data_IF_283423241467
#
_entry.id   IF_283423241467
#
_cell.length_a   1.000
_cell.length_b   1.000
_cell.length_c   1.000
_cell.angle_alpha   90.00
_cell.angle_beta   90.00
_cell.angle_gamma   90.00
#
_symmetry.space_group_name_H-M   'P 1'
#
loop_
_entity.id
_entity.type
_entity.pdbx_description
1 polymer ?
#
# COMPACT_ATOMS: atom_id res chain seq x y z
N UNK A 1 14.99 4.43 -70.15
CA UNK A 1 15.87 3.34 -70.10
C UNK A 1 15.25 2.77 -68.64
N UNK A 2 14.34 1.91 -68.58
CA UNK A 2 14.30 0.37 -69.22
C UNK A 2 15.14 -0.77 -68.26
N UNK A 3 14.82 -1.33 -67.55
CA UNK A 3 13.95 -2.70 -67.54
C UNK A 3 13.01 -2.73 -66.21
N UNK A 4 12.06 -3.07 -66.04
CA UNK A 4 11.13 -4.32 -66.22
C UNK A 4 11.72 -6.05 -65.99
N UNK A 5 11.33 -6.88 -65.19
CA UNK A 5 9.86 -7.41 -65.39
C UNK A 5 10.73 -9.02 -64.38
N UNK A 6 10.26 -10.00 -63.87
CA UNK A 6 8.83 -10.22 -63.81
C UNK A 6 8.49 -11.38 -62.28
N UNK A 7 7.14 -11.65 -62.23
CA UNK A 7 6.31 -12.70 -61.21
C UNK A 7 6.72 -14.29 -62.03
N UNK A 8 6.72 -14.62 -61.26
CA UNK A 8 5.65 -16.21 -61.61
C UNK A 8 5.49 -16.98 -60.21
N UNK A 9 3.76 -17.36 -60.49
CA UNK A 9 3.34 -17.79 -59.39
C UNK A 9 2.93 -19.10 -60.18
N UNK A 10 2.96 -20.60 -59.60
CA UNK A 10 1.79 -21.15 -60.05
C UNK A 10 1.31 -22.34 -58.36
N UNK A 11 -0.26 -22.31 -58.78
CA UNK A 11 -1.06 -23.14 -58.07
C UNK A 11 -1.13 -24.76 -58.58
N UNK A 12 -1.33 -25.74 -57.90
CA UNK A 12 -2.23 -26.70 -58.45
C UNK A 12 -2.23 -28.13 -57.12
N UNK A 13 -2.74 -27.93 -56.64
CA UNK A 13 -3.85 -28.62 -56.24
C UNK A 13 -3.53 -30.35 -56.84
N UNK A 14 -4.22 -31.30 -55.76
CA UNK A 14 -4.41 -32.57 -55.57
C UNK A 14 -4.59 -33.43 -54.52
N UNK A 15 -6.41 -33.74 -53.82
CA UNK A 15 -6.36 -35.01 -53.07
C UNK A 15 -5.99 -36.02 -53.26
N UNK A 16 -5.90 -36.94 -52.42
CA UNK A 16 -6.16 -37.87 -52.25
C UNK A 16 -6.47 -38.77 -50.47
N UNK A 17 -7.49 -39.49 -50.76
CA UNK A 17 -7.77 -39.56 -48.95
C UNK A 17 -8.10 -41.62 -49.32
N UNK A 18 -7.69 -41.95 -48.05
CA UNK A 18 -8.12 -43.31 -47.53
C UNK A 18 -7.34 -44.28 -46.94
N UNK A 19 -7.13 -44.53 -45.88
CA UNK A 19 -7.51 -45.55 -45.09
C UNK A 19 -6.95 -46.84 -44.87
N UNK A 20 -5.61 -47.21 -44.05
CA UNK A 20 -5.46 -48.73 -43.62
C UNK A 20 -5.61 -48.60 -41.89
N UNK A 21 -6.51 -48.65 -41.59
CA UNK A 21 -5.79 -49.55 -39.86
C UNK A 21 -5.74 -51.03 -40.03
N UNK A 22 -4.87 -51.57 -38.87
CA UNK A 22 -4.37 -52.71 -38.42
C UNK A 22 -3.34 -52.66 -37.65
N UNK A 23 -3.61 -52.68 -36.34
CA UNK A 23 -2.02 -52.78 -35.42
C UNK A 23 -2.16 -52.77 -33.95
N UNK A 24 -2.97 -53.40 -33.40
CA UNK A 24 -3.12 -53.77 -32.18
C UNK A 24 -2.57 -54.84 -31.07
N UNK A 25 -1.76 -54.71 -30.35
CA UNK A 25 -1.11 -55.48 -29.80
C UNK A 25 0.27 -55.37 -28.91
N UNK A 26 0.20 -55.52 -27.70
CA UNK A 26 1.24 -55.73 -26.78
C UNK A 26 1.82 -54.47 -26.09
N UNK A 27 1.27 -53.67 -24.93
CA UNK A 27 1.65 -53.29 -23.96
C UNK A 27 0.77 -52.78 -22.86
N UNK A 28 -0.35 -53.43 -22.57
CA UNK A 28 -1.05 -53.57 -21.67
C UNK A 28 -0.96 -53.84 -20.45
N UNK A 29 0.26 -54.26 -19.56
CA UNK A 29 1.26 -54.71 -18.85
C UNK A 29 2.27 -54.45 -18.01
N UNK A 30 2.09 -53.27 -16.98
CA UNK A 30 2.92 -52.36 -16.13
C UNK A 30 2.19 -51.11 -16.14
N UNK A 31 1.05 -50.99 -15.12
CA UNK A 31 1.01 -49.36 -14.73
C UNK A 31 -0.42 -50.03 -13.59
N UNK A 32 -0.02 -50.56 -12.65
CA UNK A 32 -0.75 -51.16 -11.50
C UNK A 32 -0.33 -50.27 -10.22
N UNK A 33 -0.52 -49.04 -10.79
CA UNK A 33 0.08 -47.99 -9.94
C UNK A 33 -1.73 -47.86 -9.06
N UNK A 34 -1.98 -47.81 -8.00
CA UNK A 34 -2.97 -47.54 -7.20
C UNK A 34 -3.28 -45.82 -7.70
N UNK A 35 -4.55 -45.87 -8.57
CA UNK A 35 -5.48 -44.91 -8.33
C UNK A 35 -5.57 -43.76 -7.05
N UNK A 36 -4.72 -43.71 -6.73
CA UNK A 36 -5.91 -43.08 -5.27
C UNK A 36 -6.41 -41.96 -5.65
N UNK A 37 -7.55 -41.92 -5.26
CA UNK A 37 -8.95 -41.42 -5.10
C UNK A 37 -8.56 -40.01 -4.57
N UNK A 38 -8.59 -38.50 -5.37
CA UNK A 38 -8.39 -37.30 -3.89
C UNK A 38 -9.19 -37.28 -3.38
N UNK A 39 -8.80 -37.05 -1.99
CA UNK A 39 -10.04 -37.29 -1.48
C UNK A 39 -10.79 -36.09 -1.68
N UNK A 40 -12.27 -35.98 -1.07
CA UNK A 40 -12.90 -35.31 -1.67
C UNK A 40 -12.51 -34.11 -1.26
N UNK A 41 -12.73 -33.34 -1.77
CA UNK A 41 -11.97 -31.58 -1.43
C UNK A 41 -13.24 -30.99 -0.68
N UNK A 42 -12.72 -30.96 0.41
CA UNK A 42 -13.54 -29.97 1.74
C UNK A 42 -14.09 -28.91 1.46
N UNK A 43 -15.17 -28.59 0.97
CA UNK A 43 -15.93 -27.37 1.02
C UNK A 43 -15.01 -26.08 1.80
N UNK A 44 -14.08 -25.60 1.71
CA UNK A 44 -13.88 -24.43 2.20
C UNK A 44 -14.77 -23.73 2.40
N UNK A 45 -15.77 -22.91 3.77
CA UNK A 45 -16.91 -22.04 3.20
C UNK A 45 -16.62 -21.11 2.97
N UNK A 46 -17.26 -20.71 1.97
CA UNK A 46 -16.65 -19.23 0.71
C UNK A 46 -17.03 -18.23 2.15
N UNK A 47 -15.94 -17.76 2.38
CA UNK A 47 -15.24 -16.51 3.29
C UNK A 47 -16.21 -15.41 3.01
N UNK A 48 -17.07 -14.19 3.76
CA UNK A 48 -17.72 -13.32 3.48
C UNK A 48 -16.39 -12.11 2.70
N UNK A 49 -15.56 -12.44 2.88
CA UNK A 49 -14.53 -11.66 1.94
C UNK A 49 -14.69 -11.77 0.56
N UNK A 50 -15.00 -13.11 -0.01
CA UNK A 50 -15.27 -13.53 -1.86
C UNK A 50 -16.77 -12.89 -2.11
N UNK A 51 -17.12 -12.10 -1.01
CA UNK A 51 -18.60 -10.99 -1.77
C UNK A 51 -18.58 -9.61 -1.63
N UNK A 52 -17.71 -9.05 -0.81
CA UNK A 52 -17.13 -7.83 -0.39
C UNK A 52 -16.21 -7.15 -1.05
N UNK A 53 -16.03 -5.87 -1.12
CA UNK A 53 -15.23 -4.48 -1.63
C UNK A 53 -13.98 -4.64 -1.28
N UNK A 54 -14.24 -5.26 0.15
CA UNK A 54 -12.78 -5.40 0.91
C UNK A 54 -12.55 -6.37 1.22
N UNK A 55 -11.33 -7.20 1.29
CA UNK A 55 -10.14 -8.08 1.68
C UNK A 55 -9.72 -8.05 3.00
N UNK A 56 -9.71 -9.15 3.80
CA UNK A 56 -8.70 -8.82 4.85
C UNK A 56 -7.41 -8.95 4.54
N UNK A 57 -6.34 -8.43 5.17
CA UNK A 57 -5.13 -8.46 5.29
C UNK A 57 -4.23 -10.12 5.15
N UNK A 58 -2.92 -10.40 4.82
CA UNK A 58 -2.87 -11.50 4.79
C UNK A 58 -1.96 -12.10 6.17
N UNK A 59 -2.13 -13.05 6.88
CA UNK A 59 -1.65 -13.67 7.76
C UNK A 59 -0.07 -13.51 8.18
N UNK A 60 0.55 -14.21 6.97
CA UNK A 60 1.66 -14.41 6.73
C UNK A 60 2.12 -13.46 5.62
N UNK A 61 3.57 -13.42 5.59
CA UNK A 61 4.50 -12.79 4.74
C UNK A 61 5.45 -13.46 4.61
N UNK A 62 5.84 -13.70 2.70
CA UNK A 62 7.29 -14.35 3.00
C UNK A 62 8.19 -13.27 2.26
N UNK A 63 9.08 -12.98 3.58
CA UNK A 63 10.17 -12.17 3.61
C UNK A 63 11.15 -13.00 3.57
N UNK A 64 12.40 -12.09 3.59
CA UNK A 64 13.65 -12.62 3.94
C UNK A 64 14.09 -11.71 4.95
N UNK A 65 14.05 -12.66 6.36
CA UNK A 65 14.48 -12.16 7.70
C UNK A 65 15.46 -11.16 8.42
N UNK A 66 16.64 -11.67 7.84
CA UNK A 66 17.68 -11.13 7.69
C UNK A 66 17.98 -9.63 7.03
N UNK A 67 17.43 -9.43 5.72
CA UNK A 67 16.84 -8.40 5.42
C UNK A 67 15.98 -7.33 5.89
N UNK A 68 14.76 -7.71 6.51
CA UNK A 68 13.70 -7.12 7.36
C UNK A 68 14.76 -6.97 8.53
N UNK A 69 15.63 -7.42 9.37
CA UNK A 69 16.29 -7.02 10.39
C UNK A 69 17.55 -6.09 9.63
N UNK A 70 18.27 -5.89 8.87
CA UNK A 70 18.93 -4.63 8.26
C UNK A 70 17.90 -3.57 8.12
N UNK A 71 17.29 -3.89 7.30
CA UNK A 71 16.33 -2.81 6.85
C UNK A 71 15.79 -1.73 8.28
N UNK A 72 15.22 -2.51 8.99
CA UNK A 72 14.59 -2.23 10.41
C UNK A 72 15.77 -1.42 11.41
N UNK A 73 16.85 -1.53 11.26
CA UNK A 73 17.79 -1.17 11.54
C UNK A 73 18.34 0.77 11.18
N UNK A 74 18.09 0.07 9.58
CA UNK A 74 18.48 1.42 8.55
C UNK A 74 17.03 2.28 9.30
N UNK A 75 16.30 1.78 9.07
CA UNK A 75 14.49 2.68 9.01
C UNK A 75 15.11 3.25 10.39
N UNK A 76 15.32 2.72 11.89
CA UNK A 76 15.80 3.38 12.79
C UNK A 76 17.05 4.60 13.05
N UNK A 77 17.91 4.35 12.19
CA UNK A 77 19.23 4.85 12.31
C UNK A 77 19.27 6.30 11.67
N UNK A 78 19.93 6.99 12.96
CA UNK A 78 19.60 8.40 12.77
C UNK A 78 21.23 9.31 11.76
N UNK A 79 21.62 8.21 11.53
CA UNK A 79 23.39 8.29 10.79
C UNK A 79 23.02 8.91 9.44
N UNK A 80 21.53 8.22 8.69
CA UNK A 80 20.83 8.68 7.98
C UNK A 80 20.50 9.89 7.44
N UNK A 81 20.76 10.74 8.35
CA UNK A 81 20.03 12.32 7.91
C UNK A 81 22.01 12.76 7.79
N UNK A 82 21.95 14.20 7.73
CA UNK A 82 22.96 14.74 7.66
C UNK A 82 23.62 15.42 8.74
N UNK A 83 22.54 15.63 9.77
CA UNK A 83 23.26 15.70 11.12
C UNK A 83 22.99 14.75 12.13
N UNK A 84 22.91 13.63 12.13
CA UNK A 84 22.72 12.53 12.50
C UNK A 84 21.55 12.16 13.49
N UNK A 85 20.79 13.07 13.59
CA UNK A 85 19.46 13.50 14.46
C UNK A 85 18.31 12.96 14.17
N UNK A 86 18.12 12.44 12.25
CA UNK A 86 17.14 11.89 12.31
C UNK A 86 16.72 10.96 11.30
N UNK A 87 15.77 9.86 11.83
CA UNK A 87 15.51 8.97 11.22
C UNK A 87 14.07 8.35 10.94
N UNK A 88 13.76 7.80 9.64
CA UNK A 88 12.26 7.56 9.21
C UNK A 88 11.53 7.25 10.52
N UNK A 89 12.09 6.24 11.77
CA UNK A 89 11.26 6.10 12.83
C UNK A 89 10.96 7.23 13.58
N UNK A 90 11.39 8.30 13.55
CA UNK A 90 11.29 9.95 14.00
C UNK A 90 9.80 10.49 13.01
N UNK A 91 9.87 10.36 11.94
CA UNK A 91 8.22 10.81 11.63
C UNK A 91 7.35 9.51 11.68
N UNK A 92 7.85 7.95 11.46
CA UNK A 92 6.97 7.25 11.33
C UNK A 92 6.58 6.16 12.35
N UNK A 93 6.78 6.75 13.77
CA UNK A 93 7.13 6.09 14.47
C UNK A 93 6.10 5.01 14.92
N UNK A 94 6.43 3.09 15.33
CA UNK A 94 5.87 2.32 15.01
C UNK A 94 5.39 2.13 16.48
N UNK A 95 5.48 3.18 17.17
CA UNK A 95 4.18 2.68 18.73
C UNK A 95 3.62 4.04 18.43
N UNK A 96 3.51 4.79 17.65
CA UNK A 96 2.34 5.53 17.69
C UNK A 96 1.50 5.28 16.20
N UNK A 97 1.82 4.26 15.58
CA UNK A 97 0.61 3.69 14.70
C UNK A 97 1.36 4.50 13.12
N UNK A 98 2.57 4.02 13.54
CA UNK A 98 3.29 4.19 12.08
C UNK A 98 3.67 5.83 11.65
N UNK A 99 3.06 7.01 12.83
CA UNK A 99 3.10 8.12 12.30
C UNK A 99 3.26 8.89 13.63
N UNK A 100 3.89 10.35 13.74
CA UNK A 100 4.61 11.08 14.44
C UNK A 100 3.20 12.21 15.49
N UNK A 101 1.91 12.34 15.01
CA UNK A 101 0.95 12.10 15.25
C UNK A 101 1.09 14.00 15.11
N UNK A 102 1.48 14.40 14.56
CA UNK A 102 1.92 16.07 13.94
C UNK A 102 0.89 16.61 12.66
N UNK A 103 0.62 17.82 12.42
CA UNK A 103 -0.09 18.03 11.29
C UNK A 103 1.54 17.82 10.32
N UNK A 104 2.29 18.55 10.67
CA UNK A 104 3.62 18.39 9.76
C UNK A 104 4.44 17.94 10.88
N UNK A 105 5.61 17.40 9.98
CA UNK A 105 6.62 16.56 10.86
C UNK A 105 7.42 17.93 10.92
N UNK A 106 8.76 16.92 11.44
CA UNK A 106 9.90 17.94 12.06
C UNK A 106 11.10 17.68 11.47
N UNK A 107 11.64 17.49 10.62
CA UNK A 107 13.39 17.19 10.74
C UNK A 107 14.10 17.83 10.73
N UNK A 108 15.44 17.39 10.33
CA UNK A 108 16.91 18.54 10.63
C UNK A 108 16.69 20.11 11.37
N UNK A 109 17.58 20.31 12.27
CA UNK A 109 17.52 21.44 12.77
C UNK A 109 15.74 21.93 13.31
N UNK A 110 15.08 21.05 13.47
CA UNK A 110 13.84 21.45 14.07
C UNK A 110 12.77 22.29 12.71
N UNK A 111 13.38 21.84 11.52
CA UNK A 111 12.25 22.54 10.02
C UNK A 111 11.08 21.59 10.12
N UNK A 112 10.02 22.59 9.99
CA UNK A 112 8.95 21.83 9.62
C UNK A 112 8.80 21.48 8.04
N UNK A 113 7.73 20.07 7.72
CA UNK A 113 7.70 19.83 6.62
C UNK A 113 6.28 20.74 6.00
N UNK A 114 5.67 20.50 5.51
CA UNK A 114 4.05 21.67 4.48
C UNK A 114 3.11 20.09 4.69
N UNK A 115 3.57 18.59 5.08
CA UNK A 115 2.56 17.67 5.01
C UNK A 115 2.46 16.34 5.85
N UNK A 116 0.96 16.01 6.23
CA UNK A 116 1.31 15.19 7.22
C UNK A 116 2.12 14.26 6.72
N UNK A 117 2.63 13.09 7.76
CA UNK A 117 2.95 12.22 7.62
C UNK A 117 2.48 10.75 7.18
N UNK A 118 1.89 10.00 6.12
CA UNK A 118 0.83 8.74 5.93
C UNK A 118 1.59 7.86 7.01
N UNK A 119 1.05 6.87 7.34
CA UNK A 119 1.56 5.82 8.40
C UNK A 119 2.30 5.00 7.33
N UNK A 120 3.65 3.98 8.05
CA UNK A 120 4.32 3.02 7.18
C UNK A 120 3.73 2.27 7.08
N UNK A 121 2.70 1.59 8.24
CA UNK A 121 1.73 0.20 8.30
C UNK A 121 1.02 -0.03 7.10
N UNK A 122 1.48 -1.62 6.52
CA UNK A 122 0.41 -1.42 4.90
C UNK A 122 0.96 -1.08 3.83
N UNK A 123 2.08 -0.44 3.82
CA UNK A 123 2.51 0.91 2.60
C UNK A 123 2.87 -0.29 1.71
N UNK A 124 3.77 -1.45 2.13
CA UNK A 124 4.15 -2.11 0.59
C UNK A 124 2.46 -2.70 0.04
N UNK A 125 1.28 -1.94 0.52
CA UNK A 125 0.66 -2.45 -0.34
C UNK A 125 -0.13 -2.04 -1.25
N UNK A 126 0.07 -0.72 -0.94
CA UNK A 126 -0.15 1.06 -1.83
C UNK A 126 0.18 0.36 -3.22
N UNK A 127 -0.14 0.95 -4.49
CA UNK A 127 -0.18 1.25 -5.71
C UNK A 127 1.23 1.89 -6.14
N UNK A 128 1.37 2.47 -5.04
CA UNK A 128 2.00 4.02 -5.15
C UNK A 128 2.30 4.96 -3.78
N UNK A 129 3.41 5.73 -3.69
CA UNK A 129 3.59 6.18 -2.55
C UNK A 129 3.77 7.72 -2.41
N UNK A 130 3.42 8.24 -1.44
CA UNK A 130 3.41 9.53 -0.84
C UNK A 130 1.98 10.04 -1.20
N UNK A 131 1.55 11.81 -1.09
CA UNK A 131 0.31 11.79 -1.16
C UNK A 131 0.09 11.72 -2.33
N UNK A 132 0.46 12.53 -3.53
CA UNK A 132 0.46 12.70 -4.56
C UNK A 132 0.98 11.54 -5.48
N UNK A 133 1.65 10.51 -5.09
CA UNK A 133 1.78 8.98 -5.96
C UNK A 133 2.88 9.16 -6.63
N UNK A 134 4.04 10.36 -6.08
CA UNK A 134 4.58 10.38 -7.10
C UNK A 134 6.32 9.51 -7.28
N UNK A 135 6.29 8.66 -6.09
CA UNK A 135 6.91 7.67 -6.05
C UNK A 135 6.26 5.72 -6.15
N UNK A 136 6.61 5.57 -7.36
CA UNK A 136 5.96 3.99 -8.16
C UNK A 136 6.46 3.34 -6.80
N UNK A 137 7.46 3.09 -6.12
CA UNK A 137 7.79 1.82 -4.81
C UNK A 137 7.98 2.49 -3.80
N UNK A 138 8.45 1.28 -3.02
CA UNK A 138 8.55 2.03 -1.47
C UNK A 138 10.39 2.22 -2.06
N UNK A 139 11.14 1.74 -2.35
CA UNK A 139 12.64 2.09 -3.27
C UNK A 139 12.52 3.37 -3.39
N UNK A 140 11.95 3.75 -4.32
CA UNK A 140 11.71 5.29 -5.13
C UNK A 140 11.18 6.33 -3.99
N UNK A 141 10.57 5.93 -3.04
CA UNK A 141 9.76 6.62 -1.73
C UNK A 141 11.09 7.00 -1.09
N UNK A 142 11.91 6.30 -0.72
CA UNK A 142 13.24 6.73 -0.03
C UNK A 142 14.19 7.88 -0.25
N UNK A 143 14.24 7.66 -1.77
CA UNK A 143 14.78 9.16 -2.46
C UNK A 143 14.51 10.74 -1.56
N UNK A 144 13.03 10.41 -1.29
CA UNK A 144 12.75 11.88 -0.86
C UNK A 144 13.01 12.33 0.36
N UNK A 145 12.50 11.33 1.74
CA UNK A 145 12.87 11.83 2.74
C UNK A 145 14.55 12.22 2.88
N UNK A 146 15.35 11.53 2.07
CA UNK A 146 16.51 11.30 2.52
C UNK A 146 17.29 12.24 1.96
N UNK A 147 17.26 12.93 0.80
CA UNK A 147 17.24 13.71 0.23
C UNK A 147 16.73 15.38 0.97
N UNK A 148 15.73 14.98 1.19
CA UNK A 148 14.92 16.41 1.30
C UNK A 148 15.47 17.24 2.40
N UNK A 149 15.78 18.52 2.55
CA UNK A 149 16.82 19.60 3.53
C UNK A 149 15.54 20.09 4.41
N UNK A 150 14.46 19.65 4.66
CA UNK A 150 12.88 19.90 5.29
C UNK A 150 12.93 18.65 6.39
N UNK A 151 13.80 17.17 5.60
CA UNK A 151 13.47 16.10 6.44
C UNK A 151 14.65 15.31 6.79
N UNK A 152 15.40 14.64 5.95
CA UNK A 152 17.11 14.32 6.45
C UNK A 152 18.16 14.83 5.78
N UNK A 153 17.71 15.58 4.54
CA UNK A 153 18.45 16.58 4.11
C UNK A 153 19.71 16.07 4.00
N UNK A 154 20.37 14.96 3.54
CA UNK A 154 21.47 13.93 3.07
C UNK A 154 21.52 13.77 1.97
N UNK A 155 22.78 13.08 1.18
CA UNK A 155 22.44 12.51 -0.15
C UNK A 155 23.25 11.16 -0.21
N UNK A 156 22.38 10.30 -1.78
CA UNK A 156 23.34 8.94 -1.46
C UNK A 156 24.98 9.07 -1.18
N UNK A 157 25.70 9.79 -2.22
CA UNK A 157 27.41 9.66 -1.75
C UNK A 157 27.45 9.87 -0.10
N UNK A 158 27.54 11.03 0.04
CA UNK A 158 27.03 10.94 1.52
C UNK A 158 26.79 10.10 2.78
N UNK A 159 25.58 9.36 2.40
CA UNK A 159 25.04 8.13 3.19
C UNK A 159 25.57 7.08 3.16
N UNK A 160 26.48 6.41 1.33
CA UNK A 160 26.93 5.60 1.38
C UNK A 160 28.50 5.57 1.76
N UNK A 161 29.30 6.33 2.51
CA UNK A 161 30.10 7.15 2.88
C UNK A 161 29.92 6.97 4.21
N UNK A 162 29.06 6.89 5.14
CA UNK A 162 28.48 7.16 6.22
C UNK A 162 28.39 5.50 6.62
N UNK A 163 27.65 4.66 5.59
CA UNK A 163 27.26 3.02 6.08
C UNK A 163 28.83 2.09 5.85
N UNK A 164 29.72 2.68 5.05
CA UNK A 164 31.00 2.28 4.47
C UNK A 164 31.97 2.19 5.68
N UNK A 165 32.08 3.60 6.61
CA UNK A 165 32.66 3.91 7.59
C UNK A 165 32.45 2.71 8.76
N UNK A 166 30.95 2.52 8.87
CA UNK A 166 30.34 1.58 10.09
C UNK A 166 31.13 0.36 9.70
N UNK A 167 31.89 -0.72 10.68
CA UNK A 167 32.24 -2.23 10.36
C UNK A 167 31.32 -3.26 10.20
N UNK A 168 29.77 -2.91 11.34
CA UNK A 168 28.84 -3.02 11.36
C UNK A 168 27.57 -3.59 9.98
N UNK A 169 28.03 -2.25 9.19
CA UNK A 169 26.91 -2.18 8.36
C UNK A 169 27.89 -2.99 7.49
N UNK A 170 28.69 -2.56 7.39
CA UNK A 170 29.91 -3.65 5.94
C UNK A 170 29.42 -4.68 6.26
N UNK A 171 29.74 -5.77 7.46
CA UNK A 171 29.65 -6.96 7.74
C UNK A 171 28.22 -7.27 7.18
N UNK A 172 27.03 -6.65 7.77
CA UNK A 172 25.63 -6.94 7.42
C UNK A 172 25.44 -7.08 6.03
N UNK A 173 26.17 -5.91 5.17
CA UNK A 173 25.73 -5.86 3.69
C UNK A 173 26.15 -6.89 2.77
N UNK A 174 27.49 -7.24 3.35
CA UNK A 174 28.58 -8.45 2.69
C UNK A 174 27.52 -9.95 2.57
N UNK A 175 27.01 -9.82 4.04
CA UNK A 175 26.58 -11.69 4.13
C UNK A 175 25.34 -11.31 3.26
N UNK A 176 24.72 -9.74 3.10
CA UNK A 176 22.92 -10.26 2.34
C UNK A 176 23.09 -9.62 0.91
N UNK A 177 23.96 -9.16 0.27
CA UNK A 177 24.01 -8.39 -0.66
C UNK A 177 25.34 -8.53 -1.56
N UNK A 178 25.99 -9.20 -3.14
CA UNK A 178 27.03 -9.55 -3.76
C UNK A 178 28.17 -8.31 -3.72
N UNK A 179 27.24 -7.45 -3.68
CA UNK A 179 27.70 -6.04 -4.48
C UNK A 179 28.05 -4.84 -3.18
N UNK A 180 27.54 -5.72 -1.59
CA UNK A 180 27.84 -4.89 -0.76
C UNK A 180 26.83 -3.80 -0.32
N UNK A 181 27.55 -2.48 0.18
CA UNK A 181 26.70 -1.62 0.09
C UNK A 181 26.58 -0.56 -0.68
N UNK A 182 25.35 -0.50 -1.65
CA UNK A 182 24.90 0.09 -2.68
C UNK A 182 23.36 0.60 -2.23
N UNK A 183 23.60 2.07 -3.01
CA UNK A 183 22.08 2.81 -2.81
C UNK A 183 20.97 1.73 -3.04
N UNK A 184 21.21 1.04 -4.52
CA UNK A 184 20.03 -0.11 -4.18
C UNK A 184 19.49 -0.97 -3.46
N UNK A 185 20.73 -1.35 -2.70
CA UNK A 185 20.75 -2.62 -1.38
C UNK A 185 20.15 -1.75 -0.36
N UNK A 186 20.64 -0.67 -0.09
CA UNK A 186 20.31 0.26 0.97
C UNK A 186 18.57 0.45 0.90
N UNK A 187 18.07 0.81 -0.14
CA UNK A 187 16.94 1.08 -0.49
C UNK A 187 16.17 -0.49 -0.69
N UNK A 188 16.50 -1.38 -1.20
CA UNK A 188 16.02 -3.39 -1.17
C UNK A 188 15.62 -3.44 0.92
N UNK A 189 16.75 -3.33 1.46
CA UNK A 189 16.92 -3.56 2.76
C UNK A 189 15.62 -2.88 3.50
N UNK A 190 15.61 -1.14 3.36
CA UNK A 190 14.67 -0.60 4.08
C UNK A 190 13.22 -1.00 3.60
N UNK A 191 12.97 -1.27 2.24
CA UNK A 191 11.86 -0.96 1.40
C UNK A 191 11.60 -2.90 2.28
N UNK A 192 12.45 -3.53 2.14
CA UNK A 192 11.88 -5.18 2.07
C UNK A 192 11.24 -4.86 4.17
N UNK A 193 11.78 -4.10 5.14
CA UNK A 193 11.38 -4.17 6.28
C UNK A 193 10.18 -2.89 6.67
N UNK A 194 9.84 -2.47 5.54
CA UNK A 194 8.23 -1.73 5.58
C UNK A 194 7.40 -2.56 5.01
N UNK A 195 7.52 -3.44 4.19
CA UNK A 195 6.59 -4.66 3.62
C UNK A 195 6.11 -5.50 4.89
N UNK A 196 7.63 -5.31 5.59
CA UNK A 196 7.09 -6.98 6.74
C UNK A 196 5.86 -5.69 7.91
N UNK A 197 5.95 -4.30 7.53
CA UNK A 197 5.23 -3.97 8.68
C UNK A 197 3.48 -3.92 8.23
N UNK A 198 2.90 -5.14 8.14
CA UNK A 198 1.84 -5.23 8.00
C UNK A 198 1.00 -5.89 9.20
N UNK A 199 -0.07 -5.44 9.37
CA UNK A 199 -1.20 -5.27 10.67
C UNK A 199 -2.29 -5.93 10.22
N UNK A 200 -1.95 -7.02 10.73
CA UNK A 200 -3.65 -8.61 10.26
C UNK A 200 -3.98 -8.33 11.46
N UNK A 201 -5.22 -9.50 11.55
CA UNK A 201 -5.97 -9.35 12.95
C UNK A 201 -6.59 -8.35 13.33
N UNK A 202 -7.11 -7.09 12.79
CA UNK A 202 -7.84 -6.35 12.79
C UNK A 202 -9.30 -6.73 13.22
N UNK A 203 -10.51 -6.19 14.00
CA UNK A 203 -11.40 -6.94 14.23
C UNK A 203 -12.23 -6.99 12.94
N UNK A 204 -12.22 -6.36 12.23
CA UNK A 204 -13.30 -6.22 10.70
C UNK A 204 -12.42 -7.42 9.69
N UNK A 205 -11.13 -7.88 9.82
CA UNK A 205 -10.39 -8.90 9.12
C UNK A 205 -10.47 -9.80 9.31
N UNK A 206 -11.05 -10.16 10.89
CA UNK A 206 -11.81 -11.48 11.23
C UNK A 206 -13.24 -11.27 11.31
N UNK A 207 -13.77 -10.64 11.42
CA UNK A 207 -15.01 -10.79 10.62
C UNK A 207 -15.37 -11.11 8.99
N UNK A 208 -14.28 -10.48 8.24
CA UNK A 208 -14.53 -11.02 7.06
C UNK A 208 -13.92 -12.77 6.61
N UNK A 209 -13.38 -13.03 7.47
CA UNK A 209 -13.07 -14.40 7.66
C UNK A 209 -13.91 -15.41 8.09
N UNK A 210 -14.97 -14.87 8.62
CA UNK A 210 -16.17 -15.81 9.36
C UNK A 210 -16.08 -15.69 10.68
N UNK A 211 -15.18 -15.46 11.30
CA UNK A 211 -15.66 -14.85 12.95
C UNK A 211 -17.09 -13.46 12.75
N UNK A 212 -18.13 -13.73 13.15
CA UNK A 212 -19.07 -12.71 12.78
C UNK A 212 -19.08 -12.26 14.38
N UNK A 213 -18.39 -12.89 15.70
CA UNK A 213 -18.82 -11.85 16.90
C UNK A 213 -17.53 -11.27 17.21
N UNK A 214 -16.82 -10.77 16.01
CA UNK A 214 -15.80 -10.12 16.01
C UNK A 214 -16.40 -8.42 16.02
N UNK A 215 -17.32 -8.40 15.44
CA UNK A 215 -17.70 -6.76 15.31
C UNK A 215 -18.93 -7.14 16.24
N UNK A 216 -19.55 -5.92 16.87
CA UNK A 216 -21.55 -5.68 17.29
C UNK A 216 -21.96 -5.11 16.47
N UNK A 217 -23.31 -4.96 16.79
CA UNK A 217 -24.12 -4.45 15.86
C UNK A 217 -23.87 -3.15 15.27
N UNK A 218 -23.11 -2.36 16.41
CA UNK A 218 -23.10 -0.65 15.42
C UNK A 218 -22.11 -0.84 14.84
N UNK A 219 -20.76 -1.83 15.08
CA UNK A 219 -19.67 -1.54 13.72
C UNK A 219 -20.39 -2.38 12.79
N UNK A 220 -21.21 -3.17 12.50
CA UNK A 220 -21.36 -3.98 11.57
C UNK A 220 -22.66 -2.90 11.00
N UNK A 221 -23.35 -2.15 11.50
CA UNK A 221 -24.33 -0.92 11.08
C UNK A 221 -23.56 -0.07 10.08
N UNK A 222 -22.36 0.76 10.52
CA UNK A 222 -21.29 1.15 10.04
C UNK A 222 -20.86 0.93 9.09
N UNK A 223 -20.21 -0.56 8.80
CA UNK A 223 -19.93 -1.23 7.59
C UNK A 223 -20.87 -1.22 6.82
N UNK A 224 -22.41 -1.46 6.93
CA UNK A 224 -22.97 -1.44 5.90
C UNK A 224 -23.55 0.33 5.45
N UNK A 225 -23.76 0.98 6.19
CA UNK A 225 -23.39 2.26 6.09
C UNK A 225 -22.33 2.70 5.18
N UNK A 226 -21.13 2.76 6.04
CA UNK A 226 -19.83 2.82 4.78
C UNK A 226 -19.98 2.04 3.24
N UNK A 227 -20.60 1.24 2.85
CA UNK A 227 -20.86 0.50 1.58
C UNK A 227 -22.39 1.23 0.86
N UNK A 228 -22.93 1.67 1.82
CA UNK A 228 -24.46 2.03 1.18
C UNK A 228 -24.35 3.69 0.97
N UNK A 229 -23.50 4.15 1.67
CA UNK A 229 -23.12 5.70 0.82
C UNK A 229 -21.92 5.71 0.33
N UNK A 230 -21.61 4.82 -0.64
CA UNK A 230 -20.47 4.60 -1.69
C UNK A 230 -19.11 5.24 -1.07
N UNK A 231 -18.78 5.18 0.13
CA UNK A 231 -17.21 5.35 0.69
C UNK A 231 -16.15 3.99 -0.09
N UNK A 232 -16.61 2.80 -0.14
CA UNK A 232 -16.15 1.62 -0.94
C UNK A 232 -15.82 2.08 -2.29
N UNK A 233 -16.35 3.18 -3.26
CA UNK A 233 -16.63 3.15 -4.41
C UNK A 233 -14.96 4.17 -4.48
N UNK A 234 -14.14 4.65 -3.47
CA UNK A 234 -12.37 4.64 -3.28
C UNK A 234 -11.87 3.77 -2.46
N UNK A 235 -12.63 3.46 -1.36
CA UNK A 235 -12.03 3.02 -0.06
C UNK A 235 -12.45 1.28 -0.11
N UNK A 236 -11.50 0.41 -1.40
CA UNK A 236 -11.65 -1.01 -1.59
C UNK A 236 -10.67 -1.74 -1.35
N UNK A 237 -10.73 -2.52 -1.36
CA UNK A 237 -9.38 -4.16 -2.02
C UNK A 237 -8.85 -4.06 -0.17
N UNK A 238 -7.71 -4.43 -0.18
CA UNK A 238 -6.71 -4.85 0.64
C UNK A 238 -6.61 -3.96 1.66
N UNK A 239 -5.90 -2.55 1.27
CA UNK A 239 -6.19 -1.03 1.95
C UNK A 239 -7.03 -0.55 2.48
N UNK A 240 -8.18 -0.75 1.89
CA UNK A 240 -9.35 0.07 1.89
C UNK A 240 -8.90 1.44 1.62
N UNK A 241 -8.59 1.49 0.15
CA UNK A 241 -7.89 2.48 -0.07
C UNK A 241 -6.31 1.88 -0.53
N UNK A 242 -5.88 3.29 -1.13
CA UNK A 242 -4.06 2.96 -1.64
C UNK A 242 -3.78 2.16 -2.39
N UNK A 243 -4.85 2.30 -3.37
CA UNK A 243 -4.89 1.67 -5.01
C UNK A 243 -5.39 2.41 -5.92
N UNK A 244 -5.77 3.89 -5.48
CA UNK A 244 -6.31 4.65 -6.53
C UNK A 244 -5.72 6.13 -6.34
N UNK A 245 -5.83 6.99 -7.38
CA UNK A 245 -6.12 8.25 -7.37
C UNK A 245 -7.73 8.71 -7.27
N UNK A 246 -8.23 9.48 -6.46
CA UNK A 246 -8.96 10.44 -6.51
C UNK A 246 -9.45 12.55 -5.87
N UNK A 247 -9.81 13.24 -6.47
CA UNK A 247 -10.07 14.39 -6.23
C UNK A 247 -10.74 14.43 -4.96
N UNK A 248 -10.27 15.26 -4.33
CA UNK A 248 -10.59 15.57 -3.15
C UNK A 248 -11.55 16.89 -3.19
N UNK A 249 -13.07 16.74 -2.90
CA UNK A 249 -13.55 17.89 -3.30
C UNK A 249 -14.82 17.57 -4.56
N UNK A 250 -15.09 16.06 -4.72
CA UNK A 250 -16.05 15.81 -6.06
C UNK A 250 -17.36 16.33 -5.98
N UNK A 251 -18.25 16.51 -5.07
CA UNK A 251 -19.29 17.29 -4.78
C UNK A 251 -19.65 18.85 -4.30
N UNK A 252 -18.77 19.14 -3.86
CA UNK A 252 -18.17 20.90 -3.46
C UNK A 252 -16.78 21.13 -3.54
N UNK A 253 -16.14 21.92 -3.91
CA UNK A 253 -14.90 22.26 -3.00
C UNK A 253 -14.41 22.46 -2.32
N UNK A 254 -13.61 21.79 -2.18
CA UNK A 254 -13.00 21.55 -0.23
C UNK A 254 -12.30 22.52 0.11
N UNK A 255 -11.03 23.15 -1.10
CA UNK A 255 -10.13 23.25 -0.94
C UNK A 255 -11.04 25.55 -1.14
N UNK A 256 -11.63 25.65 -1.87
CA UNK A 256 -12.60 27.15 -1.99
C UNK A 256 -12.84 27.30 -0.24
N UNK A 257 -13.57 26.11 -0.30
CA UNK A 257 -14.45 26.33 1.02
C UNK A 257 -13.66 26.41 2.62
N UNK A 258 -12.65 25.32 2.47
CA UNK A 258 -11.65 25.57 3.47
C UNK A 258 -10.67 26.52 3.29
N UNK A 259 -10.06 27.39 2.04
CA UNK A 259 -9.39 28.49 2.22
C UNK A 259 -7.69 27.76 2.41
N UNK A 260 -6.92 28.89 2.70
CA UNK A 260 -5.55 28.92 3.10
C UNK A 260 -4.92 27.83 1.75
N UNK A 261 -4.86 27.88 1.08
CA UNK A 261 -4.01 26.85 -0.25
C UNK A 261 -2.71 27.09 0.26
N UNK A 262 -2.25 25.84 -0.29
CA UNK A 262 -0.60 25.52 0.17
C UNK A 262 -0.38 24.86 -1.10
N UNK A 263 0.83 24.73 -1.34
CA UNK A 263 1.71 23.97 -2.51
C UNK A 263 1.23 22.45 -2.38
N UNK A 264 1.13 21.87 -1.38
CA UNK A 264 0.24 20.62 -1.00
C UNK A 264 -1.10 19.87 -1.54
N UNK A 265 -1.93 21.47 -1.82
CA UNK A 265 -3.49 20.86 -2.09
C UNK A 265 -3.19 20.63 -3.33
N UNK A 266 -2.30 21.25 -4.14
CA UNK A 266 -2.00 21.02 -5.93
C UNK A 266 -2.49 19.49 -5.62
N UNK A 267 -1.51 18.59 -5.22
CA UNK A 267 -1.77 17.05 -4.82
C UNK A 267 -1.02 16.14 -6.41
N UNK A 268 -1.64 15.76 -7.19
CA UNK A 268 -0.92 15.27 -8.48
C UNK A 268 -0.64 16.14 -9.34
N UNK A 269 -1.49 17.60 -9.65
CA UNK A 269 -0.94 18.70 -9.94
C UNK A 269 0.77 19.03 -10.32
N UNK A 270 1.19 19.48 -8.99
CA UNK A 270 2.36 19.38 -8.81
C UNK A 270 3.44 18.30 -9.54
N UNK A 271 3.25 17.10 -9.81
CA UNK A 271 3.25 16.03 -10.60
C UNK A 271 3.50 16.23 -12.01
N UNK A 272 2.33 16.45 -12.68
CA UNK A 272 2.41 16.34 -13.61
C UNK A 272 1.89 17.94 -14.38
N UNK A 273 1.87 19.05 -14.32
CA UNK A 273 1.05 20.06 -14.54
C UNK A 273 -0.48 20.13 -15.24
N UNK A 274 -0.85 19.27 -14.83
CA UNK A 274 -2.63 19.51 -15.88
C UNK A 274 -3.45 19.48 -15.00
N UNK A 275 -3.91 20.81 -15.27
CA UNK A 275 -5.05 20.91 -14.20
C UNK A 275 -6.10 20.02 -14.16
N UNK A 276 -6.51 18.91 -14.69
CA UNK A 276 -7.27 17.83 -14.15
C UNK A 276 -6.94 16.97 -13.68
N UNK A 277 -5.34 16.74 -13.14
CA UNK A 277 -4.70 16.30 -11.98
C UNK A 277 -4.91 17.37 -10.75
N UNK A 278 -5.38 18.67 -10.49
CA UNK A 278 -5.05 19.75 -9.40
C UNK A 278 -6.44 19.07 -8.35
N UNK A 279 -6.03 18.98 -6.83
CA UNK A 279 -6.47 18.40 -5.82
C UNK A 279 -6.51 16.85 -6.24
N UNK A 280 -6.16 16.06 -6.75
CA UNK A 280 -6.01 14.34 -6.96
C UNK A 280 -5.25 14.15 -6.05
N UNK A 281 -5.80 13.12 -5.38
CA UNK A 281 -4.55 12.59 -4.41
C UNK A 281 -4.59 11.06 -4.36
N UNK A 282 -3.60 10.40 -4.05
CA UNK A 282 -3.66 9.04 -3.64
C UNK A 282 -4.77 8.44 -2.39
N UNK A 283 -5.62 8.10 -2.56
CA UNK A 283 -6.75 7.73 -1.59
C UNK A 283 -5.98 7.11 -0.62
N UNK A 284 -6.00 7.52 0.85
CA UNK A 284 -5.12 7.25 1.57
C UNK A 284 -5.73 5.42 1.90
N UNK A 285 -5.05 4.88 2.19
CA UNK A 285 -5.46 3.44 3.35
C UNK A 285 -5.91 3.60 4.58
N UNK A 286 -7.01 3.40 5.20
CA UNK A 286 -8.17 3.27 6.18
C UNK A 286 -7.69 2.04 7.23
N UNK A 287 -6.76 1.08 7.24
CA UNK A 287 -6.25 0.53 7.71
C UNK A 287 -5.98 1.20 8.91
N UNK A 288 -5.52 0.81 9.99
CA UNK A 288 -5.33 1.92 11.23
C UNK A 288 -5.19 3.36 11.47
N UNK A 289 -6.19 3.92 10.55
CA UNK A 289 -7.24 5.27 10.76
C UNK A 289 -7.47 5.79 12.28
N UNK A 290 -7.71 4.63 12.96
CA UNK A 290 -7.84 5.31 14.25
C UNK A 290 -6.97 5.83 15.01
N UNK A 291 -5.80 5.14 14.88
CA UNK A 291 -4.53 5.29 15.75
C UNK A 291 -3.95 6.54 14.93
N UNK A 292 -4.19 7.11 13.53
CA UNK A 292 -3.11 8.10 12.51
C UNK A 292 -3.50 9.02 13.00
N UNK A 293 -4.52 10.51 14.30
CA UNK A 293 -4.16 11.19 13.81
C UNK A 293 -3.59 12.57 13.72
N UNK A 294 -3.12 13.97 13.04
CA UNK A 294 -4.75 14.56 12.46
C UNK A 294 -4.58 13.50 11.14
N UNK A 295 -5.98 13.95 10.62
CA UNK A 295 -5.98 13.41 9.40
C UNK A 295 -6.08 14.57 7.68
N UNK A 296 -6.03 14.10 6.86
CA UNK A 296 -6.06 14.26 5.57
C UNK A 296 -4.45 14.89 4.95
N UNK A 297 -4.13 15.17 4.24
CA UNK A 297 -2.55 15.67 3.85
C UNK A 297 -2.43 16.96 4.36
N UNK A 298 -2.83 17.53 4.44
CA UNK A 298 -2.75 18.94 5.94
C UNK A 298 -2.92 18.95 6.99
N UNK A 299 -3.29 17.76 8.14
CA UNK A 299 -3.76 17.53 9.02
C UNK A 299 -4.60 18.39 9.70
N UNK A 300 -5.72 18.98 9.10
CA UNK A 300 -6.64 19.63 9.16
C UNK A 300 -7.79 19.29 10.03
N UNK A 301 -7.99 17.78 10.27
CA UNK A 301 -9.11 17.41 10.79
C UNK A 301 -8.39 16.30 12.37
N UNK A 302 -9.14 16.72 12.84
CA UNK A 302 -7.99 16.61 14.12
C UNK A 302 -8.78 14.67 14.78
N UNK A 303 -10.28 14.67 14.15
CA UNK A 303 -11.18 13.43 15.10
C UNK A 303 -11.36 12.63 13.79
N UNK A 304 -11.32 11.22 13.89
CA UNK A 304 -12.67 10.82 12.88
C UNK A 304 -13.54 11.23 12.94
N UNK A 305 -14.57 12.17 13.42
CA UNK A 305 -16.04 12.49 13.32
C UNK A 305 -15.91 13.50 12.52
N UNK A 306 -14.71 14.80 12.59
CA UNK A 306 -14.23 15.76 11.83
C UNK A 306 -13.88 15.39 10.28
N UNK A 307 -12.90 14.08 10.12
CA UNK A 307 -12.75 13.60 8.80
C UNK A 307 -13.92 12.81 8.01
N UNK A 308 -14.43 12.19 8.81
CA UNK A 308 -15.62 11.88 8.48
C UNK A 308 -16.98 12.93 8.27
N UNK A 309 -17.02 13.97 8.39
CA UNK A 309 -17.92 14.59 8.22
C UNK A 309 -17.36 15.72 6.78
N UNK A 310 -16.05 15.91 6.72
CA UNK A 310 -15.20 16.43 5.95
C UNK A 310 -15.94 15.42 4.41
N UNK A 311 -15.68 14.12 4.68
CA UNK A 311 -15.57 12.89 3.13
C UNK A 311 -17.04 13.08 3.19
N UNK A 312 -18.17 13.12 3.58
CA UNK A 312 -19.54 13.07 3.62
C UNK A 312 -19.96 14.34 3.09
N UNK A 313 -19.30 15.46 2.97
CA UNK A 313 -19.45 16.64 2.69
C UNK A 313 -19.11 16.96 0.95
N UNK A 314 -18.10 16.87 1.00
CA UNK A 314 -17.50 17.42 -0.03
C UNK A 314 -17.27 15.84 -1.04
N UNK A 315 -17.20 14.94 -0.75
CA UNK A 315 -17.33 13.43 -1.58
C UNK A 315 -18.45 13.53 -1.98
N UNK A 316 -19.30 13.20 -0.99
CA UNK A 316 -20.71 12.27 -1.21
C UNK A 316 -22.25 13.16 -1.18
N UNK A 317 -22.08 14.71 -1.09
CA UNK A 317 -22.80 15.40 -0.94
C UNK A 317 -23.88 15.32 -0.06
N UNK A 318 -23.84 14.65 1.03
CA UNK A 318 -24.60 14.54 1.60
C UNK A 318 -24.24 14.81 3.34
N UNK A 319 -25.24 14.30 4.60
CA UNK A 319 -24.76 14.50 5.92
C UNK A 319 -25.38 13.32 6.56
N UNK A 320 -24.46 13.00 7.23
CA UNK A 320 -25.20 12.07 8.12
C UNK A 320 -25.75 12.56 9.67
N UNK A 321 -26.99 12.45 10.05
CA UNK A 321 -26.80 12.28 11.91
C UNK A 321 -25.75 11.58 12.67
N UNK A 322 -26.49 12.01 14.02
CA UNK A 322 -25.32 11.88 15.15
C UNK A 322 -24.91 10.08 14.96
N UNK A 323 -26.24 9.72 14.96
CA UNK A 323 -26.08 7.69 14.98
C UNK A 323 -25.24 7.62 13.98
N UNK A 324 -25.78 7.87 13.03
CA UNK A 324 -25.01 7.36 11.53
C UNK A 324 -23.44 7.60 11.91
N UNK A 325 -22.88 8.77 11.68
CA UNK A 325 -21.52 9.22 12.29
C UNK A 325 -21.21 8.35 13.83
N UNK A 326 -21.71 7.95 14.07
CA UNK A 326 -21.36 6.89 15.42
C UNK A 326 -21.06 5.65 14.92
N UNK A 327 -22.04 4.97 14.28
CA UNK A 327 -22.31 3.64 13.44
C UNK A 327 -20.52 3.72 12.62
N UNK A 328 -20.24 5.07 11.98
CA UNK A 328 -19.26 4.89 10.92
C UNK A 328 -17.81 4.92 11.36
N UNK A 329 -18.04 5.62 12.72
CA UNK A 329 -16.40 6.13 13.34
C UNK A 329 -16.46 4.36 14.11
N UNK A 330 -17.36 4.15 14.85
CA UNK A 330 -17.09 2.77 15.28
C UNK A 330 -16.67 1.64 14.38
N UNK A 331 -17.19 1.50 12.90
CA UNK A 331 -16.26 0.91 11.95
C UNK A 331 -14.83 1.00 11.86
N UNK A 332 -15.01 2.22 11.60
CA UNK A 332 -13.28 2.78 10.88
C UNK A 332 -12.42 2.55 11.88
N UNK A 333 -13.17 2.01 13.59
CA UNK A 333 -11.94 2.00 14.85
C UNK A 333 -11.79 0.39 14.67
N UNK A 334 -12.77 -0.73 14.24
CA UNK A 334 -12.48 -2.27 13.43
C UNK A 334 -11.28 -2.13 12.84
N UNK A 335 -10.94 -1.20 11.84
CA UNK A 335 -9.74 -1.62 10.88
C UNK A 335 -8.17 -1.43 11.74
N UNK A 336 -8.33 -1.26 12.75
CA UNK A 336 -7.07 -1.53 13.30
C UNK A 336 -6.43 -2.57 13.70
N UNK A 337 -5.17 -2.99 13.01
CA UNK A 337 -4.40 -4.73 13.15
C UNK A 337 -3.65 -4.27 14.17
N UNK A 338 -3.14 -5.61 14.27
CA UNK A 338 -1.75 -6.29 15.10
C UNK A 338 -0.57 -6.00 15.15
N UNK A 339 0.40 -5.39 15.19
CA UNK A 339 2.02 -5.41 14.82
C UNK A 339 2.57 -6.35 15.94
N UNK A 340 3.33 -7.55 15.23
CA UNK A 340 4.02 -8.23 16.17
C UNK A 340 3.08 -9.29 17.53
N UNK A 341 1.65 -9.31 16.96
CA UNK A 341 0.77 -9.70 18.16
C UNK A 341 0.08 -9.14 19.29
N UNK A 342 -0.04 -7.50 18.76
CA UNK A 342 0.07 -6.46 19.95
C UNK A 342 -0.95 -5.40 19.08
N UNK A 343 -2.25 -4.94 19.73
CA UNK A 343 -3.20 -4.28 18.85
C UNK A 343 -2.14 -2.95 18.63
N UNK A 344 -2.70 -1.81 17.41
CA UNK A 344 -1.89 -0.73 17.33
C UNK A 344 -2.69 0.31 18.37
N UNK A 345 -3.90 0.21 18.99
CA UNK A 345 -4.78 1.02 19.67
C UNK A 345 -4.12 1.36 21.13
#
# INVERSE_FOLDING_TARGET
MGHRQARRIYLLTGWVAASVLLGAIGWGLYFNGARDALPPAIPVPATIAAKEPVTPLPLTLSLDPDKVKLGGRLFGDPKLSSDGQVSCAHCHNLATGGVDRLPFSNGIGGRQGHINAPTVFNSGFNFRQFWDGRAATLEDQIDGPLQNPLEMGNSWPKTLATLEADADYRSKFSALYPDGIQALNVKDAIATFERSLVTPNARFDRFLRGDLTALNEQEQAGYRLFKRIGCTSCHQGMGIGGNLYQKLGIMEDYFSVRGHITEADGGRFNLTGQEEDRHFFKVPSLRNVAVTPPYLHDGSARTLKDVVGIMVRFQLGTKLDATETGELVAFLKTLTGEYQGRSLE
#
